data_IF_621357041175
#
_entry.id   IF_621357041175
#
_cell.length_a   1.000
_cell.length_b   1.000
_cell.length_c   1.000
_cell.angle_alpha   90.00
_cell.angle_beta   90.00
_cell.angle_gamma   90.00
#
_symmetry.space_group_name_H-M   'P 1'
#
loop_
_entity.id
_entity.type
_entity.pdbx_description
1 polymer ?
#
# COMPACT_ATOMS: atom_id res chain seq x y z
N UNK A 1 -34.19 13.75 -12.51
CA UNK A 1 -33.09 12.60 -12.52
C UNK A 1 -31.32 12.99 -11.58
N UNK A 2 -31.19 12.78 -10.59
CA UNK A 2 -29.56 12.63 -10.64
C UNK A 2 -28.98 12.03 -10.89
N UNK A 3 -27.79 12.12 -12.31
CA UNK A 3 -27.47 11.22 -12.72
C UNK A 3 -26.33 10.26 -11.33
N UNK A 4 -26.26 9.14 -11.00
CA UNK A 4 -25.35 8.72 -10.11
C UNK A 4 -23.75 9.55 -9.76
N UNK A 5 -23.70 9.83 -8.49
CA UNK A 5 -22.66 10.35 -8.13
C UNK A 5 -21.66 10.00 -8.25
N UNK A 6 -20.68 10.20 -9.16
CA UNK A 6 -19.03 9.55 -9.28
C UNK A 6 -18.41 9.57 -8.10
N UNK A 7 -18.35 8.46 -7.14
CA UNK A 7 -17.41 8.80 -5.92
C UNK A 7 -16.27 8.31 -6.55
N UNK A 8 -15.11 9.24 -6.51
CA UNK A 8 -13.45 9.15 -6.76
C UNK A 8 -12.57 9.04 -5.45
N UNK A 9 -11.76 8.83 -5.35
CA UNK A 9 -10.54 8.98 -4.95
C UNK A 9 -10.99 9.00 -2.83
N UNK A 10 -12.05 8.71 -2.92
CA UNK A 10 -12.76 8.75 -1.17
C UNK A 10 -12.27 7.73 -0.41
N UNK A 11 -11.94 8.09 0.94
CA UNK A 11 -11.08 6.88 2.33
C UNK A 11 -11.47 7.77 3.09
N UNK A 12 -11.60 6.79 4.11
CA UNK A 12 -12.30 6.77 5.09
C UNK A 12 -10.58 7.23 6.22
N UNK A 13 -10.46 8.02 7.10
CA UNK A 13 -10.13 9.11 7.49
C UNK A 13 -9.22 8.26 8.85
N UNK A 14 -9.14 7.25 9.19
CA UNK A 14 -8.56 6.87 10.09
C UNK A 14 -7.18 7.40 11.16
N UNK A 15 -7.05 8.62 11.32
CA UNK A 15 -6.24 9.28 11.93
C UNK A 15 -5.24 10.49 10.88
N UNK A 16 -4.58 11.06 11.38
CA UNK A 16 -3.53 12.11 10.25
C UNK A 16 -2.44 11.51 10.00
N UNK A 17 -1.81 12.11 8.93
CA UNK A 17 -0.79 11.40 8.42
C UNK A 17 0.33 11.63 9.89
N UNK A 18 1.40 11.29 9.72
CA UNK A 18 2.36 10.96 10.54
C UNK A 18 3.58 11.20 9.76
N UNK A 19 4.25 12.67 10.51
CA UNK A 19 5.75 13.06 9.32
C UNK A 19 5.07 12.94 8.29
N UNK A 20 3.81 13.43 7.90
CA UNK A 20 3.78 13.38 6.34
C UNK A 20 3.78 12.41 5.64
N UNK A 21 3.54 11.03 6.39
CA UNK A 21 3.37 9.40 5.80
C UNK A 21 2.03 8.92 6.14
N UNK A 22 1.56 8.16 5.31
CA UNK A 22 0.39 8.05 5.18
C UNK A 22 0.23 6.43 4.54
N UNK A 23 -0.90 5.87 5.08
CA UNK A 23 -0.97 4.26 3.98
C UNK A 23 -2.42 4.64 3.61
N UNK A 24 -2.77 3.56 2.78
CA UNK A 24 -3.77 3.17 2.05
C UNK A 24 -3.87 1.58 2.20
N UNK A 25 -5.18 1.16 2.12
CA UNK A 25 -5.25 -0.52 1.59
C UNK A 25 -6.61 -0.32 1.44
N UNK A 26 -7.26 -1.54 0.79
CA UNK A 26 -9.10 -1.61 0.08
C UNK A 26 -9.70 -1.83 1.54
N UNK A 27 -9.59 -2.61 2.52
CA UNK A 27 -10.49 -3.14 3.17
C UNK A 27 -9.96 -2.50 4.99
N UNK A 28 -11.07 -1.90 5.36
CA UNK A 28 -10.95 -1.51 7.19
C UNK A 28 -10.25 -2.67 7.85
N UNK A 29 -10.85 -3.85 7.95
CA UNK A 29 -10.23 -4.72 8.56
C UNK A 29 -8.76 -4.64 8.39
N UNK A 30 -8.22 -5.01 7.24
CA UNK A 30 -7.19 -4.78 6.45
C UNK A 30 -6.02 -3.55 7.01
N UNK A 31 -6.61 -2.75 7.07
CA UNK A 31 -5.99 -1.02 7.73
C UNK A 31 -5.84 -1.14 8.87
N UNK A 32 -6.70 -1.87 9.63
CA UNK A 32 -7.26 -1.65 11.22
C UNK A 32 -5.74 -2.68 11.66
N UNK A 33 -5.67 -3.65 11.26
CA UNK A 33 -4.54 -4.66 11.15
C UNK A 33 -3.43 -4.09 10.99
N UNK A 34 -3.11 -3.59 10.05
CA UNK A 34 -1.55 -2.64 9.82
C UNK A 34 -1.80 -1.34 10.74
N UNK A 35 -2.39 -1.20 10.67
CA UNK A 35 -2.50 0.00 12.28
C UNK A 35 -2.10 -0.44 13.25
N UNK A 36 -2.34 -1.48 14.06
CA UNK A 36 -1.98 -2.38 15.28
C UNK A 36 -1.19 -3.13 14.65
N UNK A 37 -0.43 -3.36 13.90
CA UNK A 37 1.06 -4.02 13.84
C UNK A 37 1.77 -2.65 13.51
N UNK A 38 1.77 -1.72 12.92
CA UNK A 38 2.85 -1.06 12.75
C UNK A 38 2.91 0.54 13.48
N UNK A 39 2.03 0.89 14.02
CA UNK A 39 1.35 2.11 14.27
C UNK A 39 1.38 3.17 13.19
N UNK A 40 1.35 3.04 12.35
CA UNK A 40 0.73 3.82 10.82
C UNK A 40 -0.67 4.34 10.80
N UNK A 41 -0.77 5.84 10.48
CA UNK A 41 -2.02 5.84 9.88
C UNK A 41 -2.30 5.49 8.61
N UNK A 42 -3.65 4.39 8.91
CA UNK A 42 -3.82 3.57 7.04
C UNK A 42 -5.20 4.30 6.91
N UNK A 43 -6.03 4.34 5.96
CA UNK A 43 -7.16 4.85 5.07
C UNK A 43 -7.46 4.01 3.97
N UNK A 44 -8.43 3.10 4.80
CA UNK A 44 -9.13 2.24 3.65
C UNK A 44 -9.71 3.31 2.49
N UNK A 45 -9.71 2.87 1.24
CA UNK A 45 -10.24 3.30 0.23
C UNK A 45 -11.56 2.23 -0.34
N UNK A 46 -12.19 1.58 0.17
CA UNK A 46 -12.84 0.24 -0.01
C UNK A 46 -13.18 -0.34 -1.58
N UNK A 47 -11.97 -0.09 -2.20
CA UNK A 47 -12.31 -0.73 -3.43
C UNK A 47 -11.10 -0.04 -4.64
N UNK A 48 -10.17 -1.30 -5.23
CA UNK A 48 -9.25 -1.24 -6.32
C UNK A 48 -9.84 0.20 -6.91
N UNK A 49 -10.80 0.59 -7.00
CA UNK A 49 -10.99 2.08 -8.45
C UNK A 49 -10.87 2.97 -7.79
N UNK A 50 -11.61 3.13 -6.25
CA UNK A 50 -10.95 4.36 -4.87
C UNK A 50 -9.33 4.40 -4.83
N UNK A 51 -8.76 3.19 -4.98
CA UNK A 51 -7.61 3.54 -4.54
C UNK A 51 -6.40 3.69 -5.90
N UNK A 52 -6.86 3.63 -7.00
CA UNK A 52 -6.37 4.02 -8.48
C UNK A 52 -6.55 5.72 -8.62
N UNK A 53 -7.99 6.49 -8.23
CA UNK A 53 -7.91 7.52 -7.63
C UNK A 53 -8.15 8.45 -6.48
N UNK A 54 -7.25 7.60 -5.59
CA UNK A 54 -6.89 8.29 -4.38
C UNK A 54 -6.13 9.45 -4.30
N UNK A 55 -6.39 10.64 -3.75
CA UNK A 55 -5.62 11.53 -3.56
C UNK A 55 -5.04 12.11 -2.26
N UNK A 56 -4.08 11.86 -1.98
CA UNK A 56 -3.69 11.83 -0.89
C UNK A 56 -3.51 13.52 -0.65
N UNK A 57 -4.06 13.84 1.33
CA UNK A 57 -4.38 15.48 1.69
C UNK A 57 -3.00 15.93 1.60
N UNK A 58 -3.38 17.76 1.34
CA UNK A 58 -1.91 18.19 1.24
C UNK A 58 -1.08 18.06 2.52
N UNK A 59 0.31 18.18 2.57
CA UNK A 59 1.58 18.44 3.92
C UNK A 59 1.73 16.30 3.27
N UNK A 60 0.91 15.58 3.00
CA UNK A 60 1.35 14.41 2.56
C UNK A 60 2.79 14.25 1.53
N UNK A 61 3.99 13.54 2.43
CA UNK A 61 4.98 13.74 1.38
C UNK A 61 5.46 11.74 0.86
N UNK A 62 4.63 11.00 1.71
CA UNK A 62 4.53 9.93 0.99
C UNK A 62 3.51 9.02 1.55
N UNK A 63 3.50 7.60 0.69
CA UNK A 63 2.28 7.33 0.46
C UNK A 63 2.55 5.91 0.46
N UNK A 64 2.51 4.53 1.85
CA UNK A 64 2.43 3.19 1.66
C UNK A 64 1.34 2.71 1.40
N UNK A 65 1.22 1.83 0.02
CA UNK A 65 0.08 1.38 -0.58
C UNK A 65 0.05 0.00 0.04
N UNK A 66 -0.89 -0.74 0.27
CA UNK A 66 -1.06 -1.80 1.48
C UNK A 66 -2.02 -2.63 0.25
N UNK A 67 -1.27 -3.36 -0.84
CA UNK A 67 -2.41 -4.18 -1.91
C UNK A 67 -2.29 -5.09 -0.97
N UNK A 68 -3.59 -6.45 -1.84
CA UNK A 68 -3.46 -7.69 -1.18
C UNK A 68 -3.07 -8.88 -2.00
N UNK A 69 -2.66 -9.41 -1.92
CA UNK A 69 -2.11 -10.66 -2.78
C UNK A 69 -3.27 -11.32 -3.66
N UNK A 70 -3.58 -10.80 -4.56
CA UNK A 70 -4.54 -11.64 -5.07
C UNK A 70 -3.94 -12.45 -6.40
N UNK A 71 -5.27 -13.75 -6.39
CA UNK A 71 -4.72 -14.52 -8.25
C UNK A 71 -5.34 -13.78 -8.84
N UNK A 72 -4.56 -13.89 -9.87
CA UNK A 72 -5.13 -13.73 -11.52
C UNK A 72 -6.42 -13.74 -11.58
N UNK A 73 -7.33 -13.12 -12.50
CA UNK A 73 -8.56 -13.48 -12.50
C UNK A 73 -8.49 -14.35 -13.87
N UNK A 74 -9.63 -14.57 -14.40
CA UNK A 74 -9.98 -15.37 -15.68
C UNK A 74 -9.00 -14.93 -16.60
N UNK A 75 -8.73 -13.79 -16.78
CA UNK A 75 -8.11 -12.61 -17.60
C UNK A 75 -6.80 -12.08 -17.65
N UNK A 76 -6.31 -13.02 -16.13
CA UNK A 76 -4.83 -12.86 -15.64
C UNK A 76 -4.50 -11.45 -14.91
N UNK A 77 -5.82 -10.80 -14.27
CA UNK A 77 -5.60 -9.69 -14.17
C UNK A 77 -5.48 -9.61 -12.37
N UNK A 78 -4.96 -8.65 -12.00
CA UNK A 78 -5.26 -8.69 -10.38
C UNK A 78 -4.81 -7.28 -10.04
N UNK A 79 -6.93 -7.23 -9.50
CA UNK A 79 -7.33 -5.81 -9.49
C UNK A 79 -6.93 -4.95 -8.45
N UNK A 80 -6.22 -5.45 -7.21
CA UNK A 80 -5.88 -4.32 -6.34
C UNK A 80 -4.13 -4.66 -6.86
N UNK A 81 -3.54 -5.08 -7.03
CA UNK A 81 -2.17 -5.02 -7.24
C UNK A 81 -2.01 -3.75 -8.51
N UNK A 82 -2.99 -3.90 -9.60
CA UNK A 82 -2.93 -3.10 -10.94
C UNK A 82 -3.46 -1.67 -9.97
N UNK A 83 -4.53 -1.90 -9.76
CA UNK A 83 -4.57 -0.35 -8.95
C UNK A 83 -3.33 0.00 -7.90
N UNK A 84 -2.97 -0.68 -7.27
CA UNK A 84 -1.78 -0.02 -6.21
C UNK A 84 -0.65 0.50 -7.33
N UNK A 85 -0.28 -0.53 -8.53
CA UNK A 85 0.78 -0.14 -9.59
C UNK A 85 0.35 1.45 -10.21
N UNK A 86 -1.09 1.73 -10.74
CA UNK A 86 -1.17 2.88 -10.93
C UNK A 86 -1.52 3.97 -9.73
N UNK A 87 -1.52 4.28 -8.79
CA UNK A 87 -1.88 5.08 -8.15
C UNK A 87 -0.47 4.91 -7.47
N UNK A 88 0.80 4.18 -7.46
CA UNK A 88 2.06 4.66 -6.58
C UNK A 88 2.62 5.40 -8.45
N UNK A 89 2.73 4.60 -9.84
CA UNK A 89 3.25 5.77 -10.94
C UNK A 89 2.54 6.91 -10.91
N UNK A 90 1.44 7.67 -10.50
CA UNK A 90 0.61 8.62 -10.10
C UNK A 90 1.58 9.60 -9.31
N UNK A 91 1.61 8.80 -7.83
CA UNK A 91 2.03 10.10 -6.94
C UNK A 91 3.59 10.09 -7.07
N UNK A 92 4.21 9.38 -7.82
CA UNK A 92 5.83 9.40 -8.38
C UNK A 92 6.25 11.02 -9.04
N UNK A 93 5.31 11.70 -9.51
CA UNK A 93 5.28 13.06 -9.54
C UNK A 93 5.87 14.34 -8.58
N UNK A 94 5.63 13.74 -7.25
CA UNK A 94 5.53 14.27 -5.85
C UNK A 94 5.74 14.29 -4.89
N UNK A 95 5.35 12.94 -4.86
CA UNK A 95 5.07 11.93 -3.55
C UNK A 95 5.82 10.63 -3.60
N UNK A 96 6.66 10.50 -2.65
CA UNK A 96 7.24 9.05 -2.73
C UNK A 96 6.03 7.95 -2.40
N UNK A 97 6.02 7.34 -3.11
CA UNK A 97 5.38 5.90 -2.78
C UNK A 97 5.93 4.90 -3.18
N UNK A 98 5.52 3.62 -2.13
CA UNK A 98 6.04 2.68 -2.26
C UNK A 98 4.31 1.50 -2.29
N UNK A 99 4.27 0.58 -2.69
CA UNK A 99 3.41 -0.80 -2.69
C UNK A 99 4.44 -1.86 -1.97
N UNK A 100 3.41 -2.48 -0.89
CA UNK A 100 3.68 -3.75 0.15
C UNK A 100 2.78 -4.65 -0.11
N UNK A 101 2.83 -5.97 -0.59
CA UNK A 101 2.26 -7.31 -0.68
C UNK A 101 3.00 -8.13 0.18
N UNK A 102 1.70 -9.02 1.07
CA UNK A 102 2.14 -10.11 1.85
C UNK A 102 3.11 -10.84 0.87
N UNK A 103 3.59 -11.56 1.74
CA UNK A 103 4.54 -12.67 1.54
C UNK A 103 3.84 -13.79 1.49
N UNK A 104 4.02 -14.32 0.26
CA UNK A 104 3.08 -16.29 0.29
C UNK A 104 4.41 -16.95 1.34
N UNK A 105 3.96 -17.49 2.81
CA UNK A 105 4.79 -19.06 2.16
C UNK A 105 4.11 -19.94 1.40
N UNK A 106 5.17 -20.20 0.66
CA UNK A 106 4.87 -21.39 -0.65
C UNK A 106 4.09 -21.95 -0.69
N UNK A 107 3.72 -21.45 -1.64
CA UNK A 107 1.77 -22.68 -2.67
C UNK A 107 0.80 -22.57 -1.87
N UNK A 108 0.35 -21.79 -1.69
CA UNK A 108 -1.44 -21.64 -1.68
C UNK A 108 -1.91 -20.64 -3.01
N UNK A 109 -3.00 -21.44 -3.62
CA UNK A 109 -3.83 -20.98 -4.87
C UNK A 109 -4.69 -20.24 -3.91
N UNK A 110 -4.41 -19.78 -2.55
CA UNK A 110 -5.25 -18.53 -2.11
C UNK A 110 -4.74 -17.41 -2.24
N UNK A 111 -5.70 -16.06 -2.52
CA UNK A 111 -5.33 -14.51 -2.53
C UNK A 111 -4.90 -14.45 -0.56
N UNK A 112 -4.41 -13.91 -0.34
CA UNK A 112 -3.80 -13.25 0.89
C UNK A 112 -3.87 -11.72 1.15
N UNK A 113 -4.23 -11.38 2.62
CA UNK A 113 -4.50 -9.76 2.71
C UNK A 113 -3.68 -9.85 4.20
N UNK A 114 -3.54 -8.55 4.55
CA UNK A 114 -2.63 -8.00 5.73
C UNK A 114 -3.64 -8.66 6.87
N UNK A 115 -5.07 -8.76 6.97
CA UNK A 115 -5.72 -9.00 8.14
C UNK A 115 -5.31 -10.29 7.88
N UNK A 116 -4.85 -11.28 7.51
CA UNK A 116 -4.78 -13.04 7.36
C UNK A 116 -3.08 -12.76 7.92
N UNK A 117 -2.12 -11.85 7.73
CA UNK A 117 -0.93 -11.50 7.77
C UNK A 117 -0.95 -11.69 9.32
N UNK A 118 -1.86 -10.86 9.97
CA UNK A 118 -2.01 -10.55 11.28
C UNK A 118 -2.40 -11.93 12.31
N UNK A 119 -3.25 -12.14 11.74
CA UNK A 119 -3.71 -13.05 12.24
C UNK A 119 -2.98 -14.43 12.36
N UNK A 120 -2.21 -14.83 11.32
CA UNK A 120 -1.19 -15.82 11.25
C UNK A 120 0.25 -15.87 11.84
N UNK A 121 0.70 -14.56 12.12
CA UNK A 121 1.84 -14.19 12.22
C UNK A 121 2.08 -12.94 13.13
N UNK A 122 1.39 -12.23 13.48
CA UNK A 122 1.30 -11.17 14.78
C UNK A 122 1.83 -9.57 14.25
N UNK A 123 2.42 -9.38 14.56
CA UNK A 123 3.33 -8.19 14.65
C UNK A 123 5.17 -8.64 13.37
N UNK A 124 4.95 -9.94 13.60
CA UNK A 124 6.44 -10.37 12.95
C UNK A 124 6.26 -10.91 11.57
N UNK A 125 4.94 -10.06 10.96
CA UNK A 125 4.46 -10.61 9.37
C UNK A 125 4.50 -9.79 8.91
N UNK A 126 4.66 -8.23 9.66
CA UNK A 126 4.65 -7.02 8.80
C UNK A 126 6.14 -6.14 8.82
N UNK A 127 6.51 -5.19 8.11
CA UNK A 127 7.93 -4.67 7.91
C UNK A 127 8.00 -3.74 9.09
N UNK A 128 9.17 -3.83 9.47
CA UNK A 128 9.40 -3.18 10.54
C UNK A 128 9.05 -1.86 10.78
N UNK A 129 8.92 -1.39 12.21
CA UNK A 129 8.16 0.47 12.15
C UNK A 129 9.18 1.31 11.28
N UNK A 130 10.32 1.44 11.56
CA UNK A 130 11.81 2.08 11.44
C UNK A 130 11.86 2.04 9.86
N UNK A 131 11.06 1.37 8.93
CA UNK A 131 11.28 0.78 7.74
C UNK A 131 10.16 1.83 7.20
N UNK A 132 9.00 2.04 7.54
CA UNK A 132 7.86 2.97 7.18
C UNK A 132 7.97 3.92 7.65
N UNK A 133 8.35 4.68 8.56
CA UNK A 133 8.28 5.74 8.86
C UNK A 133 9.93 6.57 8.79
N UNK A 134 11.04 6.28 8.08
CA UNK A 134 11.81 7.00 8.18
C UNK A 134 11.99 7.24 6.38
N UNK A 135 11.91 8.57 6.04
CA UNK A 135 11.96 9.34 4.71
C UNK A 135 13.23 9.01 4.13
N UNK A 136 14.73 8.36 4.40
CA UNK A 136 15.51 8.16 4.27
C UNK A 136 16.79 7.00 4.31
N UNK A 137 15.83 5.99 3.46
CA UNK A 137 16.55 4.72 3.66
C UNK A 137 17.09 4.19 2.07
N UNK A 138 17.99 4.52 1.60
CA UNK A 138 19.24 4.58 0.17
C UNK A 138 18.93 3.10 0.04
N UNK A 139 18.66 1.70 0.56
CA UNK A 139 18.64 0.94 0.28
C UNK A 139 17.90 0.29 -1.17
N UNK A 140 16.93 1.42 -1.53
CA UNK A 140 16.28 1.32 -2.30
C UNK A 140 16.58 1.77 -3.79
N UNK A 141 17.94 2.63 -3.53
CA UNK A 141 18.68 3.63 -5.02
C UNK A 141 20.24 2.27 -4.56
N UNK A 142 19.82 1.97 -6.42
CA UNK A 142 21.23 1.07 -7.46
C UNK A 142 21.67 0.17 -6.66
N UNK A 143 21.22 -0.84 -7.80
CA UNK A 143 22.09 -1.93 -7.85
C UNK A 143 22.51 -1.75 -9.35
N UNK A 144 23.92 -1.07 -9.36
CA UNK A 144 24.90 -0.85 -10.46
C UNK A 144 25.98 -0.79 -10.36
N UNK A 145 26.62 -1.63 -9.61
CA UNK A 145 28.38 -2.01 -9.79
C UNK A 145 29.17 -1.90 -10.74
N UNK A 146 29.05 -1.92 -11.77
CA UNK A 146 29.97 -2.30 -13.06
C UNK A 146 31.35 -1.57 -13.23
N UNK A 147 32.46 -2.05 -12.41
CA UNK A 147 33.73 -2.24 -12.68
C UNK A 147 34.78 -1.09 -13.79
N UNK A 148 35.45 -0.70 -13.21
CA UNK A 148 36.59 0.14 -13.43
C UNK A 148 37.71 0.28 -12.87
N UNK A 149 39.11 -0.85 -12.53
CA UNK A 149 39.81 -0.25 -11.98
C UNK A 149 41.01 -0.81 -12.85
N UNK A 150 42.40 0.63 -12.56
CA UNK A 150 43.40 0.45 -13.51
C UNK A 150 43.53 0.23 -14.96
#
# INVERSE_FOLDING_TARGET
MVKDGDVHGGAIRLGTATAGVIGVAEGIETSLAIRAATGMPVWPVLSASLMRSFEPPEGVTEVVIWADRDLPDRKGRKAGQDAAEVLQARLLEGIRASIKIPDASSSTDVSVDWADVYTSSGLTGFPARAKLLNPSNPSDIHCQEGFHSA
#
